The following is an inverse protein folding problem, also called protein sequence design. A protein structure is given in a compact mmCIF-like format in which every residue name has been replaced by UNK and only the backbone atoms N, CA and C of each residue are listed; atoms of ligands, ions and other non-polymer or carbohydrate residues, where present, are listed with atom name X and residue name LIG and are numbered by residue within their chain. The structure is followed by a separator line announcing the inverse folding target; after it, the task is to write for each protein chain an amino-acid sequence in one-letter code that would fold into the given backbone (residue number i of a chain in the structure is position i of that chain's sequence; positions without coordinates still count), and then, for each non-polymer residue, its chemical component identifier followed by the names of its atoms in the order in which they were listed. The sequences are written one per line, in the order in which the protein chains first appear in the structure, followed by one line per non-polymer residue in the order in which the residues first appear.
data_IF_770380833179
#
_entry.id   IF_770380833179
#
_cell.length_a   1.000
_cell.length_b   1.000
_cell.length_c   1.000
_cell.angle_alpha   90.00
_cell.angle_beta   90.00
_cell.angle_gamma   90.00
#
_symmetry.space_group_name_H-M   'P 1'
#
loop_
_entity.id
_entity.type
_entity.pdbx_description
1 polymer ?
#
# COMPACT_ATOMS: atom_id res chain seq x y z
N UNK A 1 -28.12 7.62 -2.30
CA UNK A 1 -26.80 7.71 -2.96
C UNK A 1 -25.58 6.92 -2.57
N UNK A 2 -25.60 5.87 -4.21
CA UNK A 2 -23.75 5.23 -4.17
C UNK A 2 -22.84 5.92 -4.01
N UNK A 3 -22.44 6.35 -2.79
CA UNK A 3 -21.63 6.83 -2.16
C UNK A 3 -19.82 6.34 -2.66
N UNK A 4 -19.94 5.07 -3.81
CA UNK A 4 -19.09 4.30 -3.43
C UNK A 4 -17.94 5.35 -4.76
N UNK A 5 -17.00 5.87 -3.39
CA UNK A 5 -15.50 6.16 -3.75
C UNK A 5 -14.87 5.74 -5.07
N UNK A 6 -14.72 6.14 -5.80
CA UNK A 6 -14.15 5.12 -7.49
C UNK A 6 -12.89 4.75 -7.40
N UNK A 7 -12.79 2.98 -7.52
CA UNK A 7 -11.46 2.98 -6.92
C UNK A 7 -10.90 2.21 -8.80
N UNK A 8 -9.56 2.01 -8.62
CA UNK A 8 -9.10 1.42 -10.13
C UNK A 8 -8.19 0.46 -9.37
N UNK A 9 -7.73 -0.68 -10.09
CA UNK A 9 -7.07 -1.70 -9.51
C UNK A 9 -5.90 -1.72 -10.85
N UNK A 10 -4.81 -1.91 -10.14
CA UNK A 10 -3.36 -1.96 -11.12
C UNK A 10 -2.75 -3.48 -10.73
N UNK A 11 -3.43 -4.56 -11.79
CA UNK A 11 -2.63 -5.95 -11.22
C UNK A 11 -1.34 -6.22 -12.88
N UNK A 12 -0.52 -7.30 -12.24
CA UNK A 12 0.55 -7.62 -12.75
C UNK A 12 1.79 -7.96 -12.53
N UNK A 13 2.95 -8.66 -13.34
CA UNK A 13 4.16 -8.94 -12.48
C UNK A 13 4.96 -7.91 -12.03
N UNK A 14 6.67 -8.68 -11.55
CA UNK A 14 6.93 -8.12 -10.89
C UNK A 14 7.72 -7.61 -11.40
N UNK A 15 8.22 -5.96 -11.46
CA UNK A 15 8.53 -4.94 -12.29
C UNK A 15 8.11 -4.84 -13.69
N UNK A 16 7.09 -4.69 -14.19
CA UNK A 16 6.29 -4.57 -15.29
C UNK A 16 5.82 -2.92 -15.25
N UNK A 17 6.44 -1.95 -14.37
CA UNK A 17 5.84 -0.83 -14.22
C UNK A 17 4.83 0.24 -14.15
N UNK A 18 3.84 -0.91 -12.65
CA UNK A 18 2.26 -0.56 -12.22
C UNK A 18 2.62 0.46 -11.25
N UNK A 19 3.95 0.45 -10.44
CA UNK A 19 3.98 1.87 -9.41
C UNK A 19 4.35 2.71 -10.15
N UNK A 20 5.23 3.06 -11.28
CA UNK A 20 5.00 4.03 -12.13
C UNK A 20 4.13 4.46 -12.77
N UNK A 21 3.23 3.70 -13.42
CA UNK A 21 1.99 4.01 -14.21
C UNK A 21 0.81 4.41 -12.84
N UNK A 22 0.92 3.87 -11.48
CA UNK A 22 -0.39 4.14 -10.55
C UNK A 22 0.14 5.65 -10.06
N UNK A 23 1.73 6.14 -10.04
CA UNK A 23 1.61 7.39 -9.59
C UNK A 23 1.48 8.26 -10.56
N UNK A 24 1.64 8.06 -11.70
CA UNK A 24 1.00 9.52 -13.09
C UNK A 24 -0.28 9.30 -13.05
N UNK A 25 -1.04 8.46 -12.44
CA UNK A 25 -2.75 8.04 -12.75
C UNK A 25 -3.14 8.97 -11.49
N UNK A 26 -2.85 8.19 -10.50
CA UNK A 26 -3.05 8.94 -9.50
C UNK A 26 -2.78 10.62 -9.23
N UNK A 27 -1.42 11.19 -9.55
CA UNK A 27 -1.20 12.55 -10.12
C UNK A 27 -2.19 13.21 -11.29
N UNK A 28 -2.60 12.59 -12.15
CA UNK A 28 -3.49 13.59 -13.45
C UNK A 28 -4.79 12.98 -12.44
N UNK A 29 -5.22 12.55 -12.27
CA UNK A 29 -6.39 12.51 -11.28
C UNK A 29 -6.74 13.38 -9.95
N UNK A 30 -5.68 13.35 -9.46
CA UNK A 30 -5.98 14.27 -7.80
C UNK A 30 -6.40 13.22 -7.02
N UNK A 31 -5.95 12.02 -7.44
CA UNK A 31 -6.63 10.75 -6.38
C UNK A 31 -5.61 10.07 -5.11
N UNK A 32 -6.01 9.41 -4.37
CA UNK A 32 -5.40 8.52 -3.21
C UNK A 32 -4.72 7.80 -4.06
N UNK A 33 -3.52 6.87 -3.52
CA UNK A 33 -2.62 5.93 -4.06
C UNK A 33 -2.53 4.64 -2.26
N UNK A 34 -2.71 3.76 -3.02
CA UNK A 34 -2.74 2.47 -2.03
C UNK A 34 -1.72 1.59 -2.68
N UNK A 35 -0.88 1.16 -2.13
CA UNK A 35 0.57 0.37 -2.08
C UNK A 35 0.68 -0.93 -1.28
N UNK A 36 -0.23 -1.92 -2.01
CA UNK A 36 -0.82 -3.34 -0.93
C UNK A 36 0.83 -3.52 -0.70
N UNK A 37 2.16 -3.77 -1.81
CA UNK A 37 3.30 -4.33 -1.56
C UNK A 37 4.06 -3.49 -0.35
N UNK A 38 3.81 -2.49 -0.16
CA UNK A 38 4.51 -1.53 0.96
C UNK A 38 3.54 -2.19 2.18
N UNK A 39 2.15 -2.52 2.25
CA UNK A 39 1.55 -2.94 3.62
C UNK A 39 2.44 -4.06 4.02
N UNK A 40 2.20 -4.76 3.11
CA UNK A 40 2.63 -6.44 3.53
C UNK A 40 4.55 -5.97 4.00
N UNK A 41 5.41 -5.12 3.40
CA UNK A 41 6.48 -5.14 4.16
C UNK A 41 6.64 -4.23 5.51
N UNK A 42 5.81 -3.15 5.29
CA UNK A 42 5.62 -2.76 6.56
C UNK A 42 5.32 -3.68 7.95
N UNK A 43 4.24 -4.48 7.90
CA UNK A 43 3.80 -5.23 8.58
C UNK A 43 4.87 -6.56 8.95
N UNK A 44 5.30 -7.28 7.73
CA UNK A 44 6.60 -7.61 8.00
C UNK A 44 7.89 -7.07 8.47
N UNK A 45 8.44 -6.02 8.47
CA UNK A 45 9.35 -5.20 9.12
C UNK A 45 8.90 -5.11 10.60
N UNK A 46 7.81 -4.55 11.25
CA UNK A 46 7.43 -4.73 12.54
C UNK A 46 7.50 -5.95 13.11
N UNK A 47 6.70 -6.95 12.43
CA UNK A 47 7.36 -8.67 12.74
C UNK A 47 8.44 -8.92 13.08
N UNK A 48 9.04 -8.59 12.18
CA UNK A 48 10.95 -8.54 12.51
C UNK A 48 11.28 -8.27 13.54
N UNK A 49 10.96 -7.19 14.35
CA UNK A 49 11.08 -6.23 15.19
C UNK A 49 11.22 -6.90 16.44
N UNK A 50 10.03 -7.38 16.62
CA UNK A 50 9.50 -7.70 17.49
C UNK A 50 9.39 -9.35 17.50
N UNK A 51 10.13 -9.77 17.10
CA UNK A 51 10.15 -11.23 16.49
C UNK A 51 9.16 -11.81 16.61
N UNK A 52 7.88 -11.73 15.96
CA UNK A 52 6.46 -12.47 16.11
C UNK A 52 6.59 -13.28 14.93
N UNK A 53 6.09 -14.45 14.91
CA UNK A 53 5.69 -15.29 13.94
C UNK A 53 4.56 -15.76 13.86
N UNK A 54 3.79 -15.68 15.24
CA UNK A 54 2.21 -15.74 15.33
C UNK A 54 1.35 -15.44 13.81
N UNK A 55 0.53 -15.54 13.43
CA UNK A 55 -0.88 -15.29 12.76
C UNK A 55 -1.35 -14.70 13.27
N UNK A 56 -1.69 -14.67 15.02
CA UNK A 56 -2.89 -13.67 15.69
C UNK A 56 -2.03 -12.19 15.65
N UNK A 57 -0.79 -12.86 16.42
CA UNK A 57 0.17 -11.33 16.62
C UNK A 57 0.62 -10.39 15.17
N UNK A 58 0.45 -11.03 14.11
CA UNK A 58 0.80 -10.75 13.05
C UNK A 58 -0.73 -9.65 12.27
N UNK A 59 -1.71 -10.39 12.56
CA UNK A 59 -2.96 -9.53 12.65
C UNK A 59 -3.26 -8.29 13.45
N UNK A 60 -2.88 -7.91 14.40
CA UNK A 60 -2.99 -7.65 15.59
C UNK A 60 -1.96 -6.07 15.10
N UNK A 61 -0.44 -6.34 15.05
CA UNK A 61 0.52 -5.50 14.13
C UNK A 61 0.03 -4.90 12.73
N UNK A 62 -0.94 -5.27 11.87
CA UNK A 62 -1.35 -5.10 10.30
C UNK A 62 -2.88 -4.03 11.17
N UNK A 63 -3.78 -4.56 11.96
CA UNK A 63 -4.65 -3.80 12.68
C UNK A 63 -4.29 -2.39 13.07
N UNK A 64 -3.35 -2.22 14.13
CA UNK A 64 -2.84 -0.90 14.63
C UNK A 64 -1.82 0.01 13.76
N UNK A 65 -0.89 -0.09 12.58
CA UNK A 65 -0.34 0.55 11.64
C UNK A 65 -1.37 1.47 11.30
N UNK A 66 -0.65 2.76 11.98
CA UNK A 66 -1.06 4.02 10.70
C UNK A 66 -0.28 4.48 9.66
N UNK A 67 -0.64 4.34 7.99
CA UNK A 67 0.33 4.48 7.18
C UNK A 67 -0.66 5.27 6.43
N UNK A 68 0.21 6.45 6.02
CA UNK A 68 0.03 7.58 4.61
C UNK A 68 0.93 7.15 4.17
N UNK A 69 0.00 7.56 2.44
CA UNK A 69 0.77 7.25 1.35
C UNK A 69 0.88 8.94 1.01
N UNK A 70 2.16 8.97 1.04
CA UNK A 70 2.55 10.48 0.81
C UNK A 70 3.35 10.07 -0.58
N UNK A 71 2.86 10.77 -1.72
CA UNK A 71 3.53 11.03 -3.40
C UNK A 71 4.62 11.75 -2.84
N UNK A 72 5.69 10.99 -3.12
CA UNK A 72 6.94 11.71 -3.25
C UNK A 72 7.09 12.28 -4.72
N UNK A 73 7.82 13.35 -5.21
CA UNK A 73 7.98 14.02 -6.48
C UNK A 73 8.43 12.85 -7.61
N UNK A 74 7.84 12.16 -7.76
CA UNK A 74 8.29 10.83 -8.78
C UNK A 74 9.12 9.68 -8.17
N UNK A 75 9.43 9.63 -6.94
CA UNK A 75 9.66 8.03 -6.18
C UNK A 75 8.78 7.68 -5.47
N UNK A 76 8.74 6.04 -5.19
CA UNK A 76 8.00 5.30 -4.43
C UNK A 76 9.15 5.22 -3.56
#
# INVERSE_FOLDING_TARGET
MNDSLPVITLDGPGGSGKGTVCLRLAGRLGWHILDSGSLYRLTAMEALQDMVVDEGQLIEIANKMEIDYVPDKGRL
#
